data_IF_397964908686
#
_entry.id   IF_397964908686
#
_cell.length_a   1.000
_cell.length_b   1.000
_cell.length_c   1.000
_cell.angle_alpha   90.00
_cell.angle_beta   90.00
_cell.angle_gamma   90.00
#
_symmetry.space_group_name_H-M   'P 1'
#
loop_
_entity.id
_entity.type
_entity.pdbx_description
1 polymer ?
#
# COMPACT_ATOMS: atom_id res chain seq x y z
N UNK A 1 6.42 0.19 -11.49
CA UNK A 1 5.35 0.36 -11.55
C UNK A 1 5.80 1.64 -10.69
N UNK A 2 5.53 3.24 -10.87
CA UNK A 2 6.21 4.73 -10.47
C UNK A 2 5.05 4.65 -9.33
N UNK A 3 5.04 5.69 -8.22
CA UNK A 3 4.28 5.80 -7.24
C UNK A 3 3.15 6.72 -8.19
N UNK A 4 2.85 7.35 -9.06
CA UNK A 4 1.39 7.60 -9.35
C UNK A 4 0.50 6.59 -10.15
N UNK A 5 1.39 5.63 -11.05
CA UNK A 5 0.90 4.61 -11.79
C UNK A 5 0.53 3.49 -10.51
N UNK A 6 0.67 3.31 -9.13
CA UNK A 6 1.10 2.85 -8.30
C UNK A 6 -0.65 2.96 -7.30
N UNK A 7 -0.34 4.18 -7.81
CA UNK A 7 -1.20 4.63 -6.69
C UNK A 7 -2.90 4.53 -7.88
N UNK A 8 -3.06 5.10 -8.74
CA UNK A 8 -3.89 4.80 -9.93
C UNK A 8 -4.12 2.93 -9.77
N UNK A 9 -3.32 2.03 -10.06
CA UNK A 9 -3.60 0.51 -10.01
C UNK A 9 -4.66 0.30 -8.58
N UNK A 10 -4.17 1.01 -7.26
CA UNK A 10 -4.94 0.67 -6.17
C UNK A 10 -6.01 1.82 -5.46
N UNK A 11 -6.61 2.74 -6.70
CA UNK A 11 -7.78 3.54 -6.57
C UNK A 11 -7.56 4.41 -5.44
N UNK A 12 -5.80 4.90 -4.87
CA UNK A 12 -5.46 5.79 -4.01
C UNK A 12 -5.21 7.07 -4.80
N UNK A 13 -4.84 8.28 -4.08
CA UNK A 13 -3.75 9.35 -4.59
C UNK A 13 -2.40 8.89 -4.26
N UNK A 14 -1.47 9.71 -5.16
CA UNK A 14 -0.05 9.70 -4.85
C UNK A 14 0.48 10.07 -3.22
N UNK A 15 -0.11 11.19 -3.61
CA UNK A 15 -0.15 11.58 -1.70
C UNK A 15 -0.27 10.48 -0.46
N UNK A 16 -1.46 9.71 -0.47
CA UNK A 16 -1.69 8.62 0.26
C UNK A 16 -0.53 7.32 0.16
N UNK A 17 -0.14 7.53 -1.39
CA UNK A 17 1.19 6.32 -1.00
C UNK A 17 2.21 6.99 -0.24
N UNK A 18 2.51 7.81 -1.06
CA UNK A 18 4.04 8.76 -0.40
C UNK A 18 3.57 8.55 1.41
N UNK A 19 2.47 8.71 2.08
CA UNK A 19 2.02 8.11 3.43
C UNK A 19 2.37 7.16 3.94
N UNK A 20 1.70 6.04 3.40
CA UNK A 20 1.89 4.52 3.13
C UNK A 20 3.17 4.22 3.53
N UNK A 21 4.31 4.93 2.43
CA UNK A 21 6.01 4.59 2.70
C UNK A 21 6.43 5.21 3.93
N UNK A 22 6.01 6.65 4.20
CA UNK A 22 6.16 7.24 5.02
C UNK A 22 5.94 6.71 7.27
N UNK A 23 4.87 5.59 6.65
CA UNK A 23 4.15 5.13 7.95
C UNK A 23 4.85 3.26 8.34
N UNK A 24 5.18 2.90 6.90
CA UNK A 24 5.20 1.60 6.92
C UNK A 24 4.65 1.03 6.89
N UNK A 25 3.07 1.70 6.57
CA UNK A 25 2.30 0.90 5.99
C UNK A 25 1.30 0.32 4.59
N UNK A 26 2.16 0.67 3.97
CA UNK A 26 2.27 0.74 2.26
C UNK A 26 2.77 -0.81 1.73
N UNK A 27 2.72 -0.87 0.58
CA UNK A 27 3.35 -2.39 -0.41
C UNK A 27 4.73 -2.05 0.40
N UNK A 28 5.02 -2.96 -0.80
CA UNK A 28 6.57 -3.18 -0.42
C UNK A 28 7.08 -2.78 -1.84
N UNK A 29 8.16 -1.70 -1.77
CA UNK A 29 8.64 -0.27 -2.65
C UNK A 29 10.00 -1.38 -2.48
N UNK A 30 10.76 -1.09 -3.71
CA UNK A 30 12.00 -0.94 -4.41
C UNK A 30 12.61 0.30 -4.66
N UNK A 31 13.95 1.10 -4.28
CA UNK A 31 14.80 2.04 -4.25
C UNK A 31 15.46 1.93 -5.90
N UNK A 32 15.16 2.45 -7.12
CA UNK A 32 16.12 2.38 -8.17
C UNK A 32 16.97 3.83 -8.81
N UNK A 33 17.97 3.76 -8.28
CA UNK A 33 18.31 5.53 -8.90
C UNK A 33 17.99 6.33 -8.66
N UNK A 34 17.75 6.87 -7.03
CA UNK A 34 16.58 7.70 -6.56
C UNK A 34 15.37 7.55 -7.04
N UNK A 35 14.59 6.83 -7.27
CA UNK A 35 13.10 6.39 -7.79
C UNK A 35 12.92 5.64 -6.98
N UNK A 36 11.43 5.45 -6.78
CA UNK A 36 11.03 4.67 -5.79
C UNK A 36 9.88 3.54 -6.66
N UNK A 37 9.85 2.58 -6.90
CA UNK A 37 9.12 1.57 -7.89
C UNK A 37 8.70 0.34 -6.92
N UNK A 38 7.19 0.31 -7.48
CA UNK A 38 6.84 -0.81 -6.99
C UNK A 38 6.74 -2.01 -8.21
N UNK A 39 6.81 -3.51 -7.36
CA UNK A 39 5.88 -4.42 -8.40
C UNK A 39 4.80 -4.65 -8.40
N UNK A 40 4.06 -5.27 -9.46
CA UNK A 40 2.40 -4.99 -8.96
C UNK A 40 2.49 -6.25 -8.22
N UNK A 41 2.92 -7.61 -8.27
CA UNK A 41 2.78 -8.41 -7.31
C UNK A 41 2.74 -8.06 -5.99
N UNK A 42 3.71 -7.07 -5.42
CA UNK A 42 3.59 -6.36 -3.91
C UNK A 42 2.36 -5.65 -3.95
N UNK A 43 1.68 -4.84 -4.58
CA UNK A 43 0.79 -4.49 -4.98
C UNK A 43 -0.66 -4.83 -4.64
N UNK A 44 -0.55 -5.93 -5.26
CA UNK A 44 -1.72 -6.91 -5.22
C UNK A 44 -1.68 -7.74 -3.88
N UNK A 45 -0.23 -8.30 -3.44
CA UNK A 45 -0.40 -9.10 -2.31
C UNK A 45 -0.85 -7.93 -1.02
N UNK A 46 0.12 -6.33 -0.85
CA UNK A 46 -0.69 -6.11 -0.04
C UNK A 46 -2.59 -5.26 -0.25
N UNK A 47 -3.13 -4.91 -1.32
CA UNK A 47 -4.52 -5.07 -1.88
C UNK A 47 -5.29 -6.23 -0.81
N UNK A 48 -4.73 -7.28 -1.07
CA UNK A 48 -5.36 -8.13 -0.76
C UNK A 48 -5.28 -8.96 0.94
N UNK A 49 -4.32 -8.38 1.45
CA UNK A 49 -4.35 -8.12 3.03
C UNK A 49 -5.30 -7.39 3.50
N UNK A 50 -6.03 -6.38 2.72
CA UNK A 50 -7.21 -5.84 3.22
C UNK A 50 -8.67 -6.39 2.63
N UNK A 51 -8.10 -7.48 1.74
CA UNK A 51 -9.36 -8.12 1.36
C UNK A 51 -10.86 -8.91 2.17
N UNK A 52 -11.84 -8.54 2.60
CA UNK A 52 -12.69 -8.90 3.22
C UNK A 52 -13.96 -9.75 2.38
N UNK A 53 -14.41 -10.77 2.56
CA UNK A 53 -14.85 -11.89 2.10
C UNK A 53 -16.55 -11.34 2.16
N UNK A 54 -16.28 -10.93 3.73
CA UNK A 54 -17.79 -10.96 4.45
C UNK A 54 -17.38 -9.77 5.49
N UNK A 55 -18.28 -8.43 6.00
CA UNK A 55 -17.80 -7.68 7.03
C UNK A 55 -17.54 -8.03 8.66
N UNK A 56 -17.95 -9.72 9.02
CA UNK A 56 -17.52 -10.64 9.91
C UNK A 56 -16.07 -11.31 9.58
N UNK A 57 -15.64 -11.07 8.59
CA UNK A 57 -14.36 -11.38 8.75
C UNK A 57 -13.04 -10.88 8.42
N UNK A 58 -12.65 -11.60 9.91
CA UNK A 58 -11.79 -10.89 10.10
C UNK A 58 -9.82 -11.01 9.37
N UNK A 59 -9.97 -11.63 7.81
CA UNK A 59 -9.20 -11.36 6.75
C UNK A 59 -8.03 -11.80 7.34
N UNK A 60 -6.82 -12.13 6.40
CA UNK A 60 -5.70 -12.05 6.28
C UNK A 60 -4.93 -11.13 6.97
N UNK A 61 -5.15 -10.11 7.22
CA UNK A 61 -4.55 -8.88 7.16
C UNK A 61 -5.32 -7.72 7.80
N UNK A 62 -5.03 -6.39 7.90
CA UNK A 62 -4.85 -5.09 8.64
C UNK A 62 -4.29 -4.38 7.71
N UNK A 63 -4.70 -3.96 6.42
CA UNK A 63 -4.43 -2.86 5.95
C UNK A 63 -4.39 -1.59 7.03
N UNK A 64 -3.22 -0.93 7.64
CA UNK A 64 -3.27 -0.08 8.15
C UNK A 64 -3.64 1.01 7.42
N UNK A 65 -4.40 2.60 7.95
CA UNK A 65 -4.38 3.89 7.17
C UNK A 65 -3.05 4.34 7.08
N UNK A 66 -3.10 5.11 6.41
CA UNK A 66 -1.99 5.82 5.99
C UNK A 66 -1.70 7.24 7.68
N UNK A 67 -1.50 6.82 8.56
CA UNK A 67 -1.67 7.73 9.72
C UNK A 67 -0.14 7.14 10.13
N UNK A 68 0.63 7.79 11.06
CA UNK A 68 1.70 7.48 11.85
C UNK A 68 0.90 7.01 13.14
N UNK A 69 1.76 5.46 13.19
CA UNK A 69 1.11 4.80 14.66
C UNK A 69 1.22 5.71 15.75
N UNK A 70 -0.01 5.74 16.20
CA UNK A 70 0.70 7.03 17.29
C UNK A 70 1.79 6.03 18.48
N UNK A 71 2.19 7.21 19.00
CA UNK A 71 3.58 7.17 19.85
C UNK A 71 3.17 6.85 21.35
#
# INVERSE_FOLDING_TARGET
>A
MRTPEAARFLGLSSRTMEKHRLHGTGPRYRKSGGRVVYAVEELKSWADQGLRTSTSDPGTGTVRPAHPARR
#
